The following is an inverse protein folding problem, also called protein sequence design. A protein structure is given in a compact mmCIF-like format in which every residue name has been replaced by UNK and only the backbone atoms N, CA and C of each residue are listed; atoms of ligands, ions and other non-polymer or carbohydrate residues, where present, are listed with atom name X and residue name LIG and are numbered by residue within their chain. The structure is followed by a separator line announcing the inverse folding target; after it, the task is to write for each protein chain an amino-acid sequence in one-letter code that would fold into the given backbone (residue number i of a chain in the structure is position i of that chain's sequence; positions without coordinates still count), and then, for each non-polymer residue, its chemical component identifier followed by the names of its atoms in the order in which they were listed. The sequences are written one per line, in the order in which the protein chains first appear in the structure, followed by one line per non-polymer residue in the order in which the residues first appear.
data_IF_934508911611
#
_entry.id   IF_934508911611
#
_cell.length_a   1.000
_cell.length_b   1.000
_cell.length_c   1.000
_cell.angle_alpha   90.00
_cell.angle_beta   90.00
_cell.angle_gamma   90.00
#
_symmetry.space_group_name_H-M   'P 1'
#
loop_
_entity.id
_entity.type
_entity.pdbx_description
1 polymer ?
#
# COMPACT_ATOMS: atom_id res chain seq x y z
N UNK A 1 17.89 17.44 -3.43
CA UNK A 1 17.27 16.07 -3.18
C UNK A 1 17.35 15.51 -1.93
N UNK A 2 15.57 15.81 -1.39
CA UNK A 2 15.61 15.59 0.22
C UNK A 2 15.75 13.78 -0.24
N UNK A 3 16.62 12.99 0.49
CA UNK A 3 16.58 11.94 0.60
C UNK A 3 16.39 11.56 2.01
N UNK A 4 14.82 10.63 2.14
CA UNK A 4 14.36 9.98 3.51
C UNK A 4 15.22 9.39 3.90
N UNK A 5 16.34 9.04 4.84
CA UNK A 5 16.73 8.19 5.69
C UNK A 5 16.32 7.42 6.99
N UNK A 6 15.51 6.52 7.04
CA UNK A 6 16.11 5.25 6.62
C UNK A 6 15.12 5.41 5.61
N UNK A 7 15.05 4.73 4.46
CA UNK A 7 13.87 5.04 3.38
C UNK A 7 12.86 4.03 3.63
N UNK A 8 11.79 3.65 3.25
CA UNK A 8 10.67 2.88 2.99
C UNK A 8 10.02 2.60 4.18
N UNK A 9 10.63 3.07 5.49
CA UNK A 9 10.14 3.10 6.61
C UNK A 9 8.56 2.28 6.60
N UNK A 10 7.69 3.63 6.06
CA UNK A 10 6.42 3.25 5.67
C UNK A 10 6.09 1.85 5.09
N UNK A 11 6.70 1.89 4.29
CA UNK A 11 5.97 0.99 3.03
C UNK A 11 6.63 -0.51 3.81
N UNK A 12 7.44 -0.75 4.95
CA UNK A 12 8.06 -1.61 5.44
C UNK A 12 6.88 -2.25 6.73
N UNK A 13 6.58 -1.00 7.16
CA UNK A 13 6.08 -1.04 8.36
C UNK A 13 4.29 -1.99 7.50
N UNK A 14 4.29 -1.67 6.44
CA UNK A 14 2.92 -2.13 5.59
C UNK A 14 2.94 -3.17 4.73
N UNK A 15 4.22 -3.99 4.85
CA UNK A 15 4.77 -5.00 4.60
C UNK A 15 4.58 -4.96 2.77
N UNK A 16 4.59 -3.77 2.29
CA UNK A 16 4.91 -3.49 0.24
C UNK A 16 6.27 -2.90 0.10
N UNK A 17 7.33 -3.27 0.70
CA UNK A 17 8.40 -2.09 0.51
C UNK A 17 9.19 -3.74 -0.45
N UNK A 18 9.71 -2.72 -1.65
CA UNK A 18 10.59 -3.86 -2.48
C UNK A 18 11.92 -3.43 -2.65
N UNK A 19 12.86 -4.18 -2.26
CA UNK A 19 14.09 -4.46 -1.75
C UNK A 19 14.74 -4.29 -3.12
N UNK A 20 14.51 -4.77 -3.90
CA UNK A 20 15.28 -4.84 -5.59
C UNK A 20 15.35 -3.56 -5.77
N UNK A 21 13.94 -2.94 -6.40
CA UNK A 21 13.73 -1.50 -6.76
C UNK A 21 14.39 -0.39 -5.74
N UNK A 22 14.45 -0.67 -4.50
CA UNK A 22 14.30 0.62 -3.58
C UNK A 22 13.18 1.23 -3.46
N UNK A 23 11.95 0.84 -3.55
CA UNK A 23 10.90 1.60 -3.56
C UNK A 23 9.40 0.83 -3.02
N UNK A 24 8.80 1.61 -2.89
CA UNK A 24 6.94 0.95 -2.10
C UNK A 24 6.59 0.20 -3.73
N UNK A 25 6.06 -1.22 -2.91
CA UNK A 25 4.81 -1.82 -4.47
C UNK A 25 3.78 -0.78 -4.17
N UNK A 26 3.01 -0.53 -5.32
CA UNK A 26 1.81 0.03 -5.66
C UNK A 26 0.79 -0.68 -5.01
N UNK A 27 0.58 -0.28 -4.04
CA UNK A 27 -0.58 -1.05 -3.05
C UNK A 27 -1.66 0.09 -2.76
N UNK A 28 -2.79 -0.72 -2.49
CA UNK A 28 -3.82 0.20 -1.85
C UNK A 28 -4.14 -0.90 -0.38
N UNK A 29 -4.61 0.19 0.58
CA UNK A 29 -4.43 -0.07 2.20
C UNK A 29 -5.63 0.43 2.82
N UNK A 30 -6.88 -0.09 2.81
CA UNK A 30 -7.93 0.97 3.92
C UNK A 30 -7.70 0.36 5.38
N UNK A 31 -7.68 1.83 5.68
CA UNK A 31 -7.35 1.19 7.60
C UNK A 31 -8.62 2.07 7.95
N UNK A 32 -9.55 1.44 9.12
CA UNK A 32 -11.11 1.54 9.74
C UNK A 32 -10.36 2.81 10.58
N UNK A 33 -11.48 3.43 11.12
CA UNK A 33 -11.22 4.36 12.73
C UNK A 33 -10.65 3.85 13.64
N UNK A 34 -10.48 2.41 13.92
CA UNK A 34 -10.00 2.45 14.99
C UNK A 34 -8.54 2.06 15.02
N UNK A 35 -8.14 2.01 13.39
CA UNK A 35 -6.69 1.97 13.02
C UNK A 35 -6.63 0.42 12.37
N UNK A 36 -7.31 -0.33 12.31
CA UNK A 36 -7.62 -1.66 12.40
C UNK A 36 -7.57 -1.37 10.68
N UNK A 37 -6.13 -2.51 9.85
CA UNK A 37 -6.59 -2.65 8.49
C UNK A 37 -7.35 -3.62 8.26
N UNK A 38 -8.27 -3.37 7.19
CA UNK A 38 -9.71 -3.56 6.84
C UNK A 38 -9.66 -4.39 5.29
N UNK A 39 -8.51 -3.64 4.47
CA UNK A 39 -8.20 -4.51 3.27
C UNK A 39 -7.13 -3.97 3.06
N UNK A 40 -6.20 -4.83 2.11
CA UNK A 40 -5.07 -4.42 1.59
C UNK A 40 -5.18 -5.59 -0.07
N UNK A 41 -4.49 -4.38 -0.77
CA UNK A 41 -4.35 -5.10 -2.34
C UNK A 41 -2.96 -4.71 -2.41
N UNK A 42 -2.12 -5.56 -3.47
CA UNK A 42 -1.10 -4.82 -4.24
C UNK A 42 -0.83 -5.21 -5.46
N UNK A 43 -0.68 -4.75 -6.27
CA UNK A 43 -0.62 -4.47 -7.40
C UNK A 43 0.66 -4.60 -8.61
N UNK A 44 0.51 -5.65 -9.18
CA UNK A 44 1.79 -6.21 -10.25
C UNK A 44 2.04 -4.39 -11.12
N UNK A 45 3.10 -4.05 -11.78
CA UNK A 45 3.88 -3.04 -12.42
C UNK A 45 2.90 -2.85 -13.56
N UNK A 46 2.25 -2.06 -13.79
CA UNK A 46 1.78 -1.70 -14.62
C UNK A 46 0.16 -2.01 -14.84
N UNK A 47 -0.11 -2.77 -13.57
CA UNK A 47 -1.81 -2.67 -13.13
C UNK A 47 -1.91 -1.55 -12.56
N UNK A 48 -3.45 -1.08 -12.72
CA UNK A 48 -3.61 0.36 -12.12
C UNK A 48 -4.80 -0.08 -11.22
N UNK A 49 -4.69 0.20 -10.20
CA UNK A 49 -5.82 0.08 -8.96
C UNK A 49 -7.30 0.19 -9.68
N UNK A 50 -8.74 -0.64 -9.19
CA UNK A 50 -10.05 -0.50 -9.93
C UNK A 50 -10.31 0.59 -8.42
N UNK A 51 -11.36 1.50 -8.30
CA UNK A 51 -11.91 2.22 -7.11
C UNK A 51 -12.68 1.29 -6.90
N UNK A 52 -13.35 0.26 -7.80
CA UNK A 52 -14.53 -0.81 -7.15
C UNK A 52 -14.44 -1.43 -6.33
N UNK A 53 -13.01 -2.40 -6.37
CA UNK A 53 -12.39 -2.70 -5.59
C UNK A 53 -12.49 -2.87 -4.00
N UNK A 54 -11.93 -1.42 -4.25
CA UNK A 54 -11.62 -0.58 -2.77
C UNK A 54 -13.63 -0.37 -2.09
N UNK A 55 -14.19 -0.38 -2.89
CA UNK A 55 -15.71 0.17 -2.41
C UNK A 55 -16.34 -1.10 -2.41
N UNK A 56 -15.95 -1.94 -2.86
CA UNK A 56 -17.01 -3.44 -2.38
C UNK A 56 -16.22 -3.73 -0.75
N UNK A 57 -14.88 -3.21 -0.71
CA UNK A 57 -14.32 -3.63 0.88
C UNK A 57 -15.05 -2.86 1.79
N UNK A 58 -15.34 -1.82 1.30
CA UNK A 58 -15.94 -1.01 2.38
C UNK A 58 -17.19 -1.26 2.85
N UNK A 59 -18.42 -1.54 2.02
CA UNK A 59 -19.18 -1.58 1.94
C UNK A 59 -19.80 -3.43 2.58
N UNK A 60 -18.91 -4.16 2.93
CA UNK A 60 -19.42 -5.16 3.36
C UNK A 60 -19.48 -5.91 4.86
#
# INVERSE_FOLDING_TARGET
MSDFHPKGEVTKAYDIWNEERGAGLRALIVVDKNGDIIFREVYAPGKAPDPNDMLAAIEG
#
